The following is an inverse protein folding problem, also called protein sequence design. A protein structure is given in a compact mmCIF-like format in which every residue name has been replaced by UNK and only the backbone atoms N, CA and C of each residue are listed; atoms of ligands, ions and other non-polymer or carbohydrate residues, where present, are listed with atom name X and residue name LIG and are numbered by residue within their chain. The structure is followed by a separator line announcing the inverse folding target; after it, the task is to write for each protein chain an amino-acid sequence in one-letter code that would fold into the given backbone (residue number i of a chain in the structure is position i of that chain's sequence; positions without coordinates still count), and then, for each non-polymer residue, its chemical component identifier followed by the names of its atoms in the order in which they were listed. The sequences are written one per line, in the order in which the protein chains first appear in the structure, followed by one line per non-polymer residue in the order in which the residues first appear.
data_IF_589784945306
#
_entry.id   IF_589784945306
#
_cell.length_a   1.000
_cell.length_b   1.000
_cell.length_c   1.000
_cell.angle_alpha   90.00
_cell.angle_beta   90.00
_cell.angle_gamma   90.00
#
_symmetry.space_group_name_H-M   'P 1'
#
loop_
_entity.id
_entity.type
_entity.pdbx_description
1 polymer ?
#
# COMPACT_ATOMS: atom_id res chain seq x y z
N UNK A 1 -10.37 23.70 -14.79
CA UNK A 1 -9.52 22.67 -14.71
C UNK A 1 -9.91 22.18 -16.07
N UNK A 2 -8.61 22.04 -16.69
CA UNK A 2 -8.93 21.25 -18.29
C UNK A 2 -9.45 19.43 -17.86
N UNK A 3 -10.52 19.17 -18.72
CA UNK A 3 -10.94 18.24 -18.57
C UNK A 3 -10.27 16.86 -19.47
N UNK A 4 -9.15 17.23 -20.16
CA UNK A 4 -8.54 16.03 -20.94
C UNK A 4 -7.34 16.16 -19.95
N UNK A 5 -6.83 17.21 -19.47
CA UNK A 5 -5.63 16.77 -18.53
C UNK A 5 -6.06 15.93 -17.44
N UNK A 6 -7.33 16.35 -16.44
CA UNK A 6 -7.88 15.97 -15.67
C UNK A 6 -7.29 13.99 -15.75
N UNK A 7 -8.31 13.77 -17.05
CA UNK A 7 -8.76 12.29 -17.57
C UNK A 7 -6.85 11.18 -17.45
N UNK A 8 -6.09 12.63 -18.04
CA UNK A 8 -5.06 11.71 -18.45
C UNK A 8 -3.98 11.58 -16.87
N UNK A 9 -3.78 12.78 -16.08
CA UNK A 9 -3.56 12.82 -14.76
C UNK A 9 -4.28 11.24 -13.83
N UNK A 10 -5.25 11.34 -13.92
CA UNK A 10 -5.58 10.70 -13.14
C UNK A 10 -5.44 9.03 -13.42
N UNK A 11 -5.69 9.03 -14.89
CA UNK A 11 -5.41 7.45 -15.72
C UNK A 11 -4.02 6.98 -15.02
N UNK A 12 -3.16 7.91 -15.39
CA UNK A 12 -1.57 7.69 -14.92
C UNK A 12 -1.37 7.12 -13.62
N UNK A 13 -1.84 8.01 -12.67
CA UNK A 13 -2.00 8.13 -11.48
C UNK A 13 -2.62 6.87 -10.61
N UNK A 14 -4.02 6.43 -11.39
CA UNK A 14 -4.38 5.32 -10.67
C UNK A 14 -3.76 4.04 -11.13
N UNK A 15 -3.36 3.77 -13.08
CA UNK A 15 -2.03 2.69 -13.55
C UNK A 15 -1.06 2.87 -12.38
N UNK A 16 -0.47 3.57 -12.26
CA UNK A 16 0.81 3.76 -10.95
C UNK A 16 0.32 3.16 -10.20
N UNK A 17 -0.59 3.30 -9.56
CA UNK A 17 -1.26 2.62 -7.73
C UNK A 17 -1.51 1.90 -7.98
N UNK A 18 -2.47 1.24 -8.82
CA UNK A 18 -3.44 -0.25 -8.87
C UNK A 18 -2.32 -1.14 -9.16
N UNK A 19 -1.20 -1.04 -10.34
CA UNK A 19 -0.11 -1.92 -10.44
C UNK A 19 0.56 -1.88 -9.18
N UNK A 20 1.29 -0.79 -8.18
CA UNK A 20 1.74 -1.10 -7.24
C UNK A 20 1.37 -1.80 -5.92
N UNK A 21 0.06 -1.57 -6.21
CA UNK A 21 -1.42 -2.44 -5.45
C UNK A 21 -1.16 -3.55 -5.27
N UNK A 22 -1.56 -4.14 -6.78
CA UNK A 22 -2.01 -5.38 -7.31
C UNK A 22 -0.65 -6.09 -7.07
N UNK A 23 0.72 -5.71 -7.49
CA UNK A 23 1.77 -6.55 -7.29
C UNK A 23 2.69 -6.17 -5.81
N UNK A 24 2.59 -5.56 -4.68
CA UNK A 24 3.50 -4.96 -4.02
C UNK A 24 2.79 -4.83 -2.85
N UNK A 25 1.12 -4.71 -2.88
CA UNK A 25 0.52 -4.76 -1.72
C UNK A 25 1.02 -3.19 -1.32
N UNK A 26 1.28 -2.34 -2.33
CA UNK A 26 1.68 -0.70 -2.01
C UNK A 26 0.27 -0.29 -1.72
N UNK A 27 0.62 1.15 -0.60
CA UNK A 27 -1.08 1.87 -0.76
C UNK A 27 -1.06 2.99 -1.90
N UNK A 28 -2.36 3.01 -2.67
CA UNK A 28 -2.14 3.89 -3.07
C UNK A 28 -2.07 5.51 -3.56
N UNK A 29 -2.30 5.63 -1.94
CA UNK A 29 -1.90 7.25 -1.34
C UNK A 29 -0.07 7.83 -1.46
N UNK A 30 0.69 6.35 -1.38
CA UNK A 30 1.93 6.96 -2.12
C UNK A 30 2.31 7.26 -3.34
N UNK A 31 1.14 7.13 -4.63
CA UNK A 31 1.33 7.40 -6.25
C UNK A 31 0.79 8.56 -6.64
N UNK A 32 -1.07 8.04 -6.06
CA UNK A 32 -2.08 9.35 -6.24
C UNK A 32 -1.82 10.54 -5.86
N UNK A 33 -1.22 10.63 -4.33
CA UNK A 33 -1.54 12.21 -3.60
C UNK A 33 -0.44 13.10 -4.25
N UNK A 34 0.85 12.41 -4.69
CA UNK A 34 1.94 13.21 -5.04
C UNK A 34 1.25 13.70 -6.68
N UNK A 35 0.91 13.22 -7.55
CA UNK A 35 0.55 13.19 -8.70
C UNK A 35 -0.77 14.17 -8.83
N UNK A 36 -1.57 14.44 -7.91
CA UNK A 36 -2.62 15.07 -8.00
C UNK A 36 -2.25 16.25 -7.42
N UNK A 37 -1.41 16.56 -6.87
CA UNK A 37 -1.12 18.00 -6.05
C UNK A 37 0.00 18.27 -7.04
N UNK A 38 0.99 17.91 -7.83
CA UNK A 38 1.52 18.08 -8.70
C UNK A 38 1.53 18.44 -9.83
N UNK A 39 0.58 17.84 -10.45
CA UNK A 39 -0.57 18.00 -11.87
C UNK A 39 -1.53 18.86 -11.71
N UNK A 40 -2.49 18.57 -10.28
CA UNK A 40 -3.61 19.44 -10.86
C UNK A 40 -3.83 20.27 -9.33
N UNK A 41 -2.65 20.73 -8.94
CA UNK A 41 -2.90 21.66 -8.15
C UNK A 41 -3.63 21.27 -6.95
N UNK A 42 -3.93 20.10 -6.27
CA UNK A 42 -4.87 19.90 -5.43
C UNK A 42 -4.47 20.33 -4.09
N UNK A 43 -5.22 20.47 -2.81
CA UNK A 43 -4.67 20.41 -1.96
C UNK A 43 -4.53 18.90 -1.21
N UNK A 44 -3.05 19.09 -0.82
CA UNK A 44 -2.73 17.84 -0.34
C UNK A 44 -3.74 17.23 0.43
N UNK A 45 -4.39 17.58 1.54
CA UNK A 45 -5.23 16.72 2.74
C UNK A 45 -6.46 15.96 1.38
N UNK A 46 -7.24 16.46 0.51
CA UNK A 46 -7.80 15.96 -0.04
C UNK A 46 -7.13 15.26 -1.36
N UNK A 47 -6.29 15.17 -1.67
CA UNK A 47 -5.41 14.48 -2.42
C UNK A 47 -5.06 13.26 -1.69
N UNK A 48 -4.71 13.28 -0.79
CA UNK A 48 -4.88 11.68 -0.17
C UNK A 48 -6.15 11.19 0.30
N UNK A 49 -7.13 12.23 0.90
CA UNK A 49 -8.34 11.26 0.96
C UNK A 49 -9.36 10.72 -0.15
N UNK A 50 -8.68 11.21 -1.32
CA UNK A 50 -9.31 10.73 -2.58
C UNK A 50 -7.76 9.68 -3.10
N UNK A 51 -7.16 9.35 -2.51
CA UNK A 51 -5.94 8.16 -2.73
C UNK A 51 -6.34 6.88 -1.95
N UNK A 52 -6.43 7.55 -1.12
CA UNK A 52 -7.17 6.15 0.20
C UNK A 52 -8.29 5.63 -0.12
N UNK A 53 -9.35 6.43 -0.52
CA UNK A 53 -10.31 6.13 -0.88
C UNK A 53 -10.18 5.28 -2.37
N UNK A 54 -9.80 5.42 -3.19
CA UNK A 54 -9.30 4.62 -4.10
C UNK A 54 -8.82 2.93 -4.02
N UNK A 55 -7.71 3.20 -2.74
CA UNK A 55 -7.09 1.90 -2.01
C UNK A 55 -8.08 1.13 -1.77
N UNK A 56 -9.36 1.97 -0.87
CA UNK A 56 -10.32 0.66 -0.70
C UNK A 56 -10.82 -0.36 -1.42
N UNK A 57 -11.06 0.22 -2.89
CA UNK A 57 -11.60 -0.81 -3.63
C UNK A 57 -10.55 -1.98 -4.31
N UNK A 58 -9.72 -0.75 -4.59
CA UNK A 58 -8.15 -1.83 -5.17
C UNK A 58 -7.61 -2.70 -4.55
N UNK A 59 -7.32 -2.03 -3.09
CA UNK A 59 -6.82 -3.43 -2.20
C UNK A 59 -7.97 -4.64 -1.77
N UNK A 60 -9.11 -3.92 -1.79
CA UNK A 60 -9.95 -5.17 -1.75
C UNK A 60 -9.88 -6.33 -3.06
N UNK A 61 -10.24 -5.16 -4.05
CA UNK A 61 -10.46 -6.54 -5.46
C UNK A 61 -8.95 -7.51 -5.11
N UNK A 62 -7.96 -6.50 -5.08
CA UNK A 62 -6.70 -7.51 -4.70
C UNK A 62 -6.50 -8.36 -3.94
N UNK A 63 -7.10 -8.54 -2.57
CA UNK A 63 -7.31 -9.57 -1.69
C UNK A 63 -8.03 -10.42 -2.12
N UNK A 64 -9.48 -10.07 -2.29
CA UNK A 64 -10.25 -11.24 -3.39
C UNK A 64 -9.27 -11.89 -4.36
N UNK A 65 -8.90 -11.51 -4.84
CA UNK A 65 -7.63 -12.36 -6.04
C UNK A 65 -6.91 -13.36 -5.91
N UNK A 66 -6.40 -12.61 -4.50
CA UNK A 66 -5.32 -13.78 -3.76
C UNK A 66 -5.80 -14.68 -3.17
N UNK A 67 -6.98 -13.99 -2.19
CA UNK A 67 -8.36 -14.96 -1.44
C UNK A 67 -8.27 -16.27 -2.47
N UNK A 68 -9.10 -15.99 -3.68
CA UNK A 68 -9.40 -16.91 -4.61
C UNK A 68 -7.98 -18.15 -4.82
N UNK A 69 -6.72 -17.56 -5.13
CA UNK A 69 -5.88 -18.17 -5.48
C UNK A 69 -5.08 -18.77 -3.89
N UNK A 70 -6.05 -19.05 -2.90
CA UNK A 70 -5.85 -19.40 -1.61
C UNK A 70 -4.19 -18.84 -0.97
N UNK A 71 -4.04 -17.56 -1.32
CA UNK A 71 -2.86 -17.02 -1.34
C UNK A 71 -2.97 -15.05 -0.09
N UNK A 72 -4.14 -16.19 0.77
CA UNK A 72 -4.67 -14.98 1.75
C UNK A 72 -4.34 -15.37 3.61
N UNK A 73 -3.94 -15.26 4.22
CA UNK A 73 -4.21 -15.81 5.81
C UNK A 73 -5.09 -14.55 6.42
N UNK A 74 -5.75 -15.37 6.20
CA UNK A 74 -7.24 -14.34 6.60
C UNK A 74 -6.85 -14.41 8.54
N UNK A 75 -6.62 -15.32 9.26
CA UNK A 75 -6.60 -15.44 10.61
C UNK A 75 -5.40 -14.74 11.25
N UNK A 76 -4.28 -14.42 10.83
CA UNK A 76 -3.08 -13.60 11.47
C UNK A 76 -3.35 -12.62 10.57
N UNK A 77 -4.10 -12.08 9.28
CA UNK A 77 -4.05 -10.62 9.23
C UNK A 77 -5.23 -9.97 9.87
N UNK A 78 -6.41 -10.43 10.36
CA UNK A 78 -7.08 -9.82 11.42
C UNK A 78 -6.42 -10.00 12.67
N UNK A 79 -5.72 -10.66 13.38
CA UNK A 79 -4.66 -10.06 14.62
C UNK A 79 -3.59 -9.10 14.03
N UNK A 80 -2.99 -9.17 13.33
CA UNK A 80 -2.29 -7.89 12.89
C UNK A 80 -3.12 -6.37 12.19
N UNK A 81 -4.59 -6.76 11.75
CA UNK A 81 -4.94 -5.69 11.33
C UNK A 81 -5.65 -5.27 12.42
N UNK A 82 -5.77 -5.51 13.49
CA UNK A 82 -6.49 -4.75 14.59
C UNK A 82 -5.21 -4.53 15.81
N UNK A 83 -4.25 -4.72 15.49
CA UNK A 83 -2.87 -4.17 16.05
C UNK A 83 -2.30 -3.22 15.21
N UNK A 84 -2.78 -3.08 13.90
CA UNK A 84 -2.10 -2.18 13.01
C UNK A 84 -3.03 -0.73 13.76
N UNK A 85 -4.59 -0.92 13.19
CA UNK A 85 -5.14 -0.37 13.58
C UNK A 85 -5.33 0.79 15.12
N UNK A 86 -5.15 -0.11 15.97
CA UNK A 86 -5.20 0.56 17.10
C UNK A 86 -3.64 1.56 17.48
N UNK A 87 -2.76 0.90 16.50
CA UNK A 87 -1.10 1.16 17.07
C UNK A 87 -1.07 2.32 16.09
N UNK A 88 -1.69 2.56 14.81
CA UNK A 88 -1.77 3.81 13.62
C UNK A 88 -2.07 5.21 14.43
N UNK A 89 -3.63 4.61 15.52
CA UNK A 89 -3.60 5.83 16.23
C UNK A 89 -2.79 6.55 17.09
N UNK A 90 -2.53 5.52 17.94
CA UNK A 90 -0.82 6.36 18.80
C UNK A 90 0.46 6.61 18.16
N UNK A 91 0.77 6.19 16.81
CA UNK A 91 1.61 6.37 15.89
C UNK A 91 1.22 8.18 15.80
N UNK A 92 -0.02 8.29 15.05
CA UNK A 92 -0.36 9.32 14.76
C UNK A 92 -0.65 10.77 15.70
N UNK A 93 -0.95 10.42 17.04
CA UNK A 93 -0.45 10.79 18.13
C UNK A 93 0.62 11.20 18.02
N UNK A 94 1.74 10.44 18.16
CA UNK A 94 3.08 10.77 18.43
C UNK A 94 3.47 11.77 17.50
N UNK A 95 2.94 11.27 16.15
CA UNK A 95 3.11 12.39 15.45
C UNK A 95 2.97 13.83 15.36
N UNK A 96 2.11 14.13 15.30
CA UNK A 96 1.61 15.12 15.96
C UNK A 96 2.54 16.26 16.64
N UNK A 97 3.01 15.41 17.30
CA UNK A 97 4.13 15.90 18.84
C UNK A 97 5.34 16.47 17.84
N UNK A 98 5.28 15.85 16.48
CA UNK A 98 7.17 16.31 15.95
C UNK A 98 6.78 16.81 14.54
N UNK A 99 7.66 18.08 14.06
CA UNK A 99 7.50 18.68 12.93
C UNK A 99 7.78 17.86 11.91
N UNK A 100 6.70 17.95 10.71
CA UNK A 100 6.40 17.51 9.42
C UNK A 100 7.34 17.09 8.27
N UNK A 101 8.36 18.31 8.74
CA UNK A 101 9.50 18.06 7.35
C UNK A 101 9.97 17.11 7.53
N UNK A 102 10.40 15.90 7.82
CA UNK A 102 10.98 14.66 7.86
C UNK A 102 10.31 13.92 7.54
N UNK A 103 9.04 13.57 7.39
CA UNK A 103 8.15 11.95 7.06
C UNK A 103 7.74 11.63 5.90
N UNK A 104 7.43 12.75 5.00
CA UNK A 104 7.11 12.56 3.13
C UNK A 104 8.55 11.64 2.96
N UNK A 105 10.03 11.91 3.09
CA UNK A 105 10.88 11.86 2.28
C UNK A 105 11.10 10.20 2.86
N UNK A 106 10.61 9.67 3.64
CA UNK A 106 11.40 8.33 4.33
C UNK A 106 10.50 7.13 3.80
N UNK A 107 9.55 8.11 3.48
CA UNK A 107 8.35 6.63 2.93
C UNK A 107 8.54 6.10 1.40
N UNK A 108 8.93 6.88 0.48
CA UNK A 108 9.35 7.16 -0.59
C UNK A 108 10.86 6.56 -1.02
N UNK A 109 12.12 6.76 0.13
CA UNK A 109 13.06 6.09 0.35
C UNK A 109 13.04 4.62 0.63
N UNK A 110 11.89 4.54 1.55
CA UNK A 110 11.75 3.11 2.07
C UNK A 110 11.07 1.98 0.44
N UNK A 111 10.38 2.76 0.18
CA UNK A 111 9.73 2.00 -1.16
C UNK A 111 10.72 1.74 -2.35
N UNK A 112 11.43 3.07 -2.62
CA UNK A 112 13.18 2.24 -3.34
C UNK A 112 13.93 1.07 -2.85
N UNK A 113 14.12 1.26 -1.47
CA UNK A 113 15.36 0.56 -1.00
C UNK A 113 14.46 -1.40 -0.96
N UNK A 114 13.28 -1.14 -0.97
CA UNK A 114 12.39 -2.02 -0.96
C UNK A 114 12.16 -3.08 -1.96
N UNK A 115 12.55 -2.48 -3.36
CA UNK A 115 12.37 -2.61 -4.29
C UNK A 115 14.04 -3.59 -5.00
N UNK A 116 14.65 -2.55 -4.59
CA UNK A 116 16.27 -3.22 -4.95
C UNK A 116 16.31 -4.64 -4.00
N UNK A 117 15.90 -4.56 -2.72
CA UNK A 117 15.86 -5.93 -2.07
C UNK A 117 15.05 -6.75 -2.65
N UNK A 118 13.88 -6.78 -3.09
CA UNK A 118 13.30 -7.51 -4.29
C UNK A 118 14.27 -8.42 -4.80
N UNK A 119 14.99 -7.23 -5.61
CA UNK A 119 15.88 -7.40 -6.99
C UNK A 119 17.15 -8.34 -6.86
N UNK A 120 17.96 -7.66 -5.39
CA UNK A 120 19.06 -7.96 -5.48
C UNK A 120 19.20 -9.61 -4.29
N UNK A 121 17.64 -9.61 -3.45
CA UNK A 121 17.84 -10.56 -2.58
C UNK A 121 15.87 -11.15 -2.72
N UNK A 122 15.84 -12.03 -3.72
CA UNK A 122 14.61 -12.18 -3.72
C UNK A 122 13.68 -12.98 -2.48
N UNK A 123 12.35 -12.89 -2.55
CA UNK A 123 11.79 -14.13 -1.23
C UNK A 123 11.50 -15.33 -1.76
N UNK A 124 12.24 -16.22 -1.70
CA UNK A 124 12.51 -17.85 -1.86
C UNK A 124 11.68 -18.52 -0.92
N UNK A 125 10.52 -18.25 0.27
CA UNK A 125 9.92 -18.84 0.99
C UNK A 125 8.90 -19.61 0.12
N UNK A 126 8.86 -20.93 0.18
CA UNK A 126 7.79 -21.82 -0.15
C UNK A 126 6.59 -21.67 1.05
N UNK A 127 5.31 -21.42 0.21
CA UNK A 127 3.88 -22.02 0.85
C UNK A 127 4.75 -23.23 1.72
N UNK A 128 4.82 -24.15 1.68
CA UNK A 128 5.11 -25.24 2.86
C UNK A 128 6.05 -24.84 4.04
N UNK A 129 7.63 -24.07 3.51
CA UNK A 129 8.42 -23.89 4.27
C UNK A 129 7.53 -22.94 5.61
N UNK A 130 6.37 -21.70 4.85
CA UNK A 130 5.87 -20.99 5.43
C UNK A 130 5.00 -21.41 6.70
N UNK A 131 3.77 -22.90 5.95
CA UNK A 131 3.25 -23.35 6.97
C UNK A 131 3.82 -24.16 7.93
N UNK A 132 4.83 -24.16 7.88
CA UNK A 132 5.78 -25.12 9.66
C UNK A 132 5.47 -24.40 10.41
N UNK A 133 5.73 -22.98 10.20
CA UNK A 133 5.69 -22.55 11.40
C UNK A 133 4.61 -22.74 12.41
N UNK A 134 4.58 -22.60 13.76
CA UNK A 134 3.25 -23.29 14.85
C UNK A 134 2.04 -22.11 14.62
N UNK A 135 1.15 -22.30 14.87
CA UNK A 135 -0.15 -20.97 14.52
C UNK A 135 0.15 -20.27 15.56
N UNK A 136 0.80 -20.39 17.05
CA UNK A 136 0.25 -19.39 18.27
C UNK A 136 1.70 -18.80 17.94
N UNK A 137 2.75 -19.34 17.58
CA UNK A 137 4.13 -18.34 17.16
C UNK A 137 3.46 -17.42 16.40
N UNK A 138 3.06 -17.73 15.17
CA UNK A 138 2.56 -16.92 13.80
C UNK A 138 1.59 -16.17 14.58
N UNK A 139 0.41 -16.39 15.07
CA UNK A 139 -0.06 -15.05 15.87
C UNK A 139 0.30 -14.51 16.72
N UNK A 140 1.50 -14.40 17.88
CA UNK A 140 2.11 -13.51 18.86
C UNK A 140 3.08 -12.81 17.81
N UNK A 141 3.82 -13.43 16.96
CA UNK A 141 4.67 -13.02 15.83
C UNK A 141 3.56 -11.22 14.81
N UNK A 142 2.60 -12.18 14.16
CA UNK A 142 1.51 -10.91 13.88
C UNK A 142 1.63 -10.06 14.91
N UNK A 143 0.64 -10.37 16.01
CA UNK A 143 0.45 -9.14 17.06
C UNK A 143 1.62 -8.06 17.10
N UNK A 144 3.03 -8.70 17.45
CA UNK A 144 4.03 -7.74 18.02
C UNK A 144 4.41 -7.29 16.24
N UNK A 145 4.51 -7.25 15.59
CA UNK A 145 4.42 -7.31 13.83
C UNK A 145 3.74 -6.27 13.73
N UNK A 146 2.43 -5.88 13.99
CA UNK A 146 1.09 -5.36 14.33
C UNK A 146 1.16 -4.24 14.70
N UNK A 147 1.82 -3.83 15.89
CA UNK A 147 2.04 -3.45 16.55
C UNK A 147 3.09 -2.02 16.01
N UNK A 148 4.12 -2.34 15.56
CA UNK A 148 5.47 -1.85 14.93
C UNK A 148 4.77 -1.42 13.78
N UNK A 149 4.19 -1.91 12.86
CA UNK A 149 3.76 -1.66 11.84
C UNK A 149 2.80 -0.44 11.77
N UNK A 150 1.63 -0.60 13.15
CA UNK A 150 0.41 0.74 13.23
C UNK A 150 1.27 2.14 13.49
N UNK A 151 2.40 1.27 14.45
CA UNK A 151 2.89 2.62 15.15
C UNK A 151 3.57 3.65 13.95
N UNK A 152 4.52 2.58 12.85
CA UNK A 152 5.34 3.45 11.85
C UNK A 152 4.24 4.03 10.72
N UNK A 153 3.31 3.62 10.41
CA UNK A 153 2.34 3.59 9.65
C UNK A 153 1.00 4.89 9.99
N UNK A 154 0.89 5.22 11.25
CA UNK A 154 0.81 6.15 11.95
C UNK A 154 1.60 7.41 11.95
N UNK A 155 2.42 7.06 12.41
CA UNK A 155 4.23 8.23 12.24
C UNK A 155 4.16 8.84 11.11
N UNK A 156 4.43 8.03 10.33
CA UNK A 156 5.01 8.63 8.69
C UNK A 156 3.83 8.58 8.22
N UNK A 157 2.43 8.28 8.20
CA UNK A 157 1.23 8.30 7.61
C UNK A 157 1.38 7.08 6.08
N UNK A 158 1.81 7.77 4.75
CA UNK A 158 1.48 6.76 3.91
C UNK A 158 2.05 5.82 3.40
N UNK A 159 3.06 5.43 4.13
CA UNK A 159 3.85 4.18 4.24
C UNK A 159 3.65 3.02 4.64
N UNK A 160 2.67 2.48 5.05
CA UNK A 160 1.97 1.18 5.92
C UNK A 160 1.56 -0.04 4.65
N UNK A 161 1.55 0.11 4.15
CA UNK A 161 1.53 -0.86 2.61
C UNK A 161 2.88 -1.67 2.36
N UNK A 162 3.97 -0.67 2.32
CA UNK A 162 5.21 -1.52 1.78
C UNK A 162 5.89 -1.83 3.11
N UNK A 163 6.11 -1.33 4.33
CA UNK A 163 6.17 -1.77 6.04
C UNK A 163 5.82 -3.24 6.28
N UNK A 164 4.63 -3.03 5.67
CA UNK A 164 3.87 -4.87 5.86
C UNK A 164 4.60 -5.51 5.31
N UNK A 165 4.62 -5.83 3.29
CA UNK A 165 5.20 -6.36 2.66
C UNK A 165 6.55 -6.64 3.38
N UNK A 166 7.43 -5.46 3.37
CA UNK A 166 8.93 -5.51 4.44
C UNK A 166 8.63 -6.75 5.57
N UNK A 167 7.80 -6.71 6.16
CA UNK A 167 7.75 -7.25 7.57
C UNK A 167 7.18 -8.55 7.30
N UNK A 168 5.95 -9.03 6.40
CA UNK A 168 5.50 -10.11 6.07
C UNK A 168 6.56 -10.98 5.65
N UNK A 169 7.48 -10.75 4.71
CA UNK A 169 8.41 -11.38 3.91
C UNK A 169 9.72 -11.57 4.41
N UNK A 170 10.03 -10.48 5.51
CA UNK A 170 11.81 -10.54 6.28
C UNK A 170 11.59 -11.31 7.67
N UNK A 171 10.53 -10.63 8.14
CA UNK A 171 10.61 -10.98 9.88
C UNK A 171 9.37 -12.50 9.86
N UNK A 172 8.31 -12.40 9.42
CA UNK A 172 7.64 -13.33 9.58
C UNK A 172 7.59 -14.73 8.54
N UNK A 173 8.42 -14.73 7.47
CA UNK A 173 9.06 -15.23 6.23
C UNK A 173 7.28 -16.16 5.27
N UNK A 174 6.97 -14.90 5.41
CA UNK A 174 5.72 -15.19 4.41
C UNK A 174 5.92 -15.55 2.90
N UNK A 175 5.75 -16.03 2.37
CA UNK A 175 5.77 -16.70 0.68
C UNK A 175 5.37 -15.35 0.03
N UNK A 176 5.81 -15.20 -0.89
CA UNK A 176 5.34 -13.61 -1.45
C UNK A 176 3.99 -12.90 -2.19
N UNK A 177 3.57 -14.35 -2.61
CA UNK A 177 1.93 -14.48 -2.94
C UNK A 177 1.17 -13.59 -1.53
N UNK A 178 0.85 -14.93 -0.83
CA UNK A 178 0.75 -14.80 0.78
C UNK A 178 0.81 -13.25 1.25
N UNK A 179 1.95 -12.97 1.29
CA UNK A 179 2.70 -11.80 2.09
C UNK A 179 1.80 -10.76 1.52
N UNK A 180 2.04 -10.77 -0.06
CA UNK A 180 1.06 -9.45 -0.77
C UNK A 180 -0.43 -9.59 -0.62
N UNK A 181 -0.97 -10.79 -0.24
CA UNK A 181 -2.96 -10.91 -0.33
C UNK A 181 -2.97 -10.46 0.96
N UNK A 182 -2.14 -10.27 1.92
CA UNK A 182 -2.36 -10.42 3.86
C UNK A 182 -2.12 -9.05 3.78
N UNK A 183 -1.37 -8.40 2.91
CA UNK A 183 -1.12 -7.17 2.92
C UNK A 183 -2.06 -6.01 2.39
N UNK A 184 -2.99 -6.37 1.27
CA UNK A 184 -3.94 -5.86 0.68
C UNK A 184 -5.15 -6.04 1.50
N UNK A 185 -5.22 -7.20 2.36
CA UNK A 185 -6.43 -7.30 2.97
C UNK A 185 -6.84 -6.26 4.39
N UNK A 186 -5.39 -6.34 4.51
CA UNK A 186 -5.07 -5.17 6.24
C UNK A 186 -5.49 -4.10 5.68
N UNK A 187 -5.09 -3.54 4.45
CA UNK A 187 -5.12 -2.31 3.97
C UNK A 187 -6.08 -1.78 3.94
N UNK A 188 -6.94 -2.89 3.10
CA UNK A 188 -8.86 -2.93 2.81
C UNK A 188 -9.33 -1.71 3.83
N UNK A 189 -8.97 -2.12 5.18
CA UNK A 189 -9.45 -1.64 6.23
C UNK A 189 -8.67 -0.41 6.76
N UNK A 190 -7.54 -0.55 6.63
CA UNK A 190 -6.75 1.03 6.94
C UNK A 190 -7.17 2.08 6.14
N UNK A 191 -7.11 2.26 4.97
CA UNK A 191 -7.37 2.87 3.91
C UNK A 191 -9.25 3.47 4.27
N UNK A 192 -10.06 2.41 4.31
CA UNK A 192 -11.13 3.02 4.81
C UNK A 192 -10.99 3.43 5.99
N UNK A 193 -10.60 3.43 6.95
CA UNK A 193 -10.69 4.09 8.11
C UNK A 193 -10.12 5.58 7.89
N UNK A 194 -8.98 5.35 6.89
CA UNK A 194 -8.25 6.56 6.67
C UNK A 194 -9.20 7.99 6.08
N UNK A 195 -10.03 7.12 4.83
CA UNK A 195 -10.62 7.69 3.74
C UNK A 195 -11.76 7.90 4.35
N UNK A 196 -12.57 7.76 5.16
CA UNK A 196 -13.59 8.33 6.12
C UNK A 196 -13.04 9.27 7.04
N UNK A 197 -11.89 8.91 7.52
CA UNK A 197 -11.56 10.32 8.42
C UNK A 197 -11.00 11.36 7.66
N UNK A 198 -10.73 11.33 6.53
CA UNK A 198 -9.93 12.45 5.62
C UNK A 198 -11.36 13.20 5.16
N UNK A 199 -12.35 13.00 4.96
CA UNK A 199 -13.53 13.31 4.30
C UNK A 199 -14.81 13.67 5.35
N UNK A 200 -14.77 13.38 6.35
CA UNK A 200 -15.35 13.95 7.42
C UNK A 200 -14.34 15.27 8.06
N UNK A 201 -13.49 15.04 8.11
CA UNK A 201 -12.85 16.35 8.82
C UNK A 201 -12.37 17.90 7.55
N UNK A 202 -11.95 16.90 6.09
CA UNK A 202 -11.89 18.13 5.18
C UNK A 202 -12.82 18.34 4.05
N UNK A 203 -14.45 17.75 3.97
CA UNK A 203 -15.99 17.84 3.10
C UNK A 203 -15.47 16.63 1.90
N UNK A 204 -16.50 16.58 1.12
CA UNK A 204 -16.37 16.45 -0.18
C UNK A 204 -15.24 16.76 -1.20
N UNK A 205 -14.45 15.81 -1.75
CA UNK A 205 -13.81 15.98 -2.87
C UNK A 205 -14.16 16.13 -4.33
N UNK A 206 -13.46 16.90 -5.08
CA UNK A 206 -13.74 16.57 -6.45
C UNK A 206 -14.77 15.42 -6.93
N UNK A 207 -15.59 15.07 -7.15
CA UNK A 207 -16.20 14.15 -7.77
C UNK A 207 -15.68 13.38 -8.79
N UNK A 208 -15.09 14.01 -10.00
CA UNK A 208 -15.18 13.68 -11.23
C UNK A 208 -13.47 12.83 -11.33
N UNK A 209 -12.47 13.73 -10.10
CA UNK A 209 -11.57 13.62 -9.98
C UNK A 209 -11.32 12.12 -9.04
N UNK A 210 -12.21 12.13 -8.21
CA UNK A 210 -12.05 10.84 -7.07
C UNK A 210 -12.98 9.69 -7.73
N UNK A 211 -13.98 9.84 -8.49
CA UNK A 211 -14.43 8.69 -9.81
C UNK A 211 -13.39 7.77 -10.18
N UNK A 212 -12.87 9.18 -10.89
CA UNK A 212 -12.03 8.37 -11.85
C UNK A 212 -10.21 7.60 -11.40
N UNK A 213 -10.12 8.46 -9.91
CA UNK A 213 -9.00 7.56 -9.77
C UNK A 213 -9.29 6.18 -9.40
N UNK A 214 -10.64 6.06 -8.53
CA UNK A 214 -11.25 4.94 -7.99
C UNK A 214 -11.22 4.16 -9.44
N UNK A 215 -11.61 4.38 -10.34
CA UNK A 215 -11.86 3.06 -11.51
C UNK A 215 -11.01 3.32 -12.13
N UNK A 216 -10.09 4.01 -12.41
CA UNK A 216 -8.52 3.47 -13.04
C UNK A 216 -7.31 2.13 -12.02
N UNK A 217 -7.79 3.20 -10.67
CA UNK A 217 -6.98 2.28 -9.26
C UNK A 217 -7.54 0.77 -9.38
N UNK A 218 -8.48 0.47 -9.27
CA UNK A 218 -9.58 -0.80 -8.96
C UNK A 218 -8.88 -1.47 -10.55
N UNK A 219 -9.26 -1.18 -11.94
CA UNK A 219 -8.99 -1.91 -12.73
C UNK A 219 -7.79 -2.33 -13.15
N UNK A 220 -6.72 -1.87 -12.71
CA UNK A 220 -4.99 -1.45 -12.71
C UNK A 220 -5.25 -2.74 -11.42
N UNK A 221 -5.56 -2.49 -9.91
CA UNK A 221 -5.17 -2.97 -9.08
C UNK A 221 -5.99 -4.88 -9.13
N UNK A 222 -6.98 -4.92 -10.03
CA UNK A 222 -7.42 -6.44 -10.90
C UNK A 222 -6.50 -7.34 -11.46
N UNK A 223 -6.02 -6.24 -12.96
CA UNK A 223 -5.25 -6.73 -13.31
C UNK A 223 -4.06 -7.21 -12.65
N UNK A 224 -3.06 -5.98 -12.27
CA UNK A 224 -1.99 -6.75 -11.60
C UNK A 224 -2.21 -7.59 -10.59
N UNK A 225 -2.85 -7.61 -9.79
CA UNK A 225 -3.29 -8.94 -8.63
C UNK A 225 -3.64 -10.04 -9.78
N UNK A 226 -4.52 -10.44 -10.72
CA UNK A 226 -4.23 -11.52 -11.81
C UNK A 226 -2.87 -12.01 -11.79
N UNK A 227 -2.31 -11.10 -12.93
CA UNK A 227 -1.10 -11.46 -13.63
C UNK A 227 -0.01 -11.73 -11.90
N UNK A 228 -0.14 -11.21 -11.09
CA UNK A 228 0.65 -11.66 -9.92
C UNK A 228 0.71 -12.90 -9.66
N UNK A 229 -0.96 -13.58 -9.17
CA UNK A 229 -1.36 -14.63 -8.64
C UNK A 229 -0.78 -15.47 -9.80
N UNK A 230 -0.64 -15.08 -11.34
CA UNK A 230 0.21 -16.35 -11.91
C UNK A 230 1.72 -16.22 -12.73
N UNK A 231 2.24 -15.30 -11.89
CA UNK A 231 3.42 -15.49 -12.01
C UNK A 231 4.60 -16.65 -11.15
N UNK A 232 5.81 -16.84 -11.75
CA UNK A 232 6.71 -17.08 -10.84
C UNK A 232 6.93 -17.07 -9.88
N UNK A 233 7.26 -17.71 -8.62
CA UNK A 233 7.91 -16.99 -7.42
C UNK A 233 9.25 -15.76 -7.79
N UNK A 234 10.11 -16.10 -9.14
CA UNK A 234 11.14 -15.63 -9.69
C UNK A 234 10.80 -14.19 -10.11
N UNK A 235 9.51 -14.49 -11.10
CA UNK A 235 9.04 -13.73 -12.13
C UNK A 235 8.08 -12.71 -10.90
N UNK A 236 7.91 -12.63 -10.16
CA UNK A 236 7.17 -12.41 -8.92
C UNK A 236 7.65 -11.13 -8.18
N UNK A 237 8.87 -11.55 -7.73
CA UNK A 237 10.10 -10.78 -7.02
C UNK A 237 10.60 -9.71 -7.90
N UNK A 238 10.90 -10.42 -9.24
CA UNK A 238 11.29 -9.14 -10.10
C UNK A 238 10.68 -7.98 -10.35
N UNK A 239 9.19 -8.35 -11.04
CA UNK A 239 8.14 -6.95 -11.00
C UNK A 239 7.96 -6.31 -10.00
N UNK A 240 7.60 -7.30 -8.81
CA UNK A 240 7.60 -6.10 -7.74
C UNK A 240 8.67 -5.51 -7.28
N UNK A 241 9.83 -6.21 -7.50
CA UNK A 241 11.52 -5.30 -7.42
C UNK A 241 11.21 -3.74 -7.86
N UNK A 242 11.10 -4.24 -9.61
CA UNK A 242 11.32 -3.01 -10.91
C UNK A 242 9.85 -2.15 -10.29
N UNK A 243 8.80 -2.95 -10.22
CA UNK A 243 8.08 -1.78 -10.10
C UNK A 243 7.74 -0.79 -8.89
N UNK A 244 8.28 -0.88 -7.77
CA UNK A 244 8.69 -0.24 -6.57
C UNK A 244 9.76 0.67 -6.49
N UNK A 245 10.96 0.18 -7.45
CA UNK A 245 11.92 0.98 -7.73
C UNK A 245 11.42 1.99 -9.21
N UNK A 246 10.42 2.20 -9.84
CA UNK A 246 10.28 2.91 -11.06
C UNK A 246 9.24 4.00 -9.81
N UNK A 247 8.84 3.52 -9.38
CA UNK A 247 7.40 3.75 -8.88
C UNK A 247 8.42 4.92 -7.50
N UNK A 248 9.34 4.11 -7.21
CA UNK A 248 9.48 5.04 -6.04
C UNK A 248 10.97 6.36 -6.54
N UNK A 249 11.41 6.16 -7.58
CA UNK A 249 11.62 7.49 -8.36
C UNK A 249 11.16 8.19 -8.82
N UNK A 250 9.66 7.75 -9.76
CA UNK A 250 8.64 8.87 -9.71
C UNK A 250 8.33 9.51 -8.65
N UNK A 251 8.17 9.03 -7.61
CA UNK A 251 7.33 9.80 -6.45
C UNK A 251 8.62 10.45 -6.19
N UNK A 252 9.46 10.21 -6.23
CA UNK A 252 10.78 11.32 -5.67
C UNK A 252 10.42 11.94 -6.26
N UNK A 253 11.28 12.47 -7.93
CA UNK A 253 11.21 13.11 -8.71
C UNK A 253 10.13 14.13 -8.65
N UNK A 254 8.55 13.96 -8.18
CA UNK A 254 7.44 14.89 -7.93
C UNK A 254 7.74 15.19 -6.20
N UNK A 255 8.66 15.00 -6.13
CA UNK A 255 8.85 15.11 -4.55
C UNK A 255 10.03 16.72 -4.35
N UNK A 256 10.72 16.39 -5.02
CA UNK A 256 11.94 17.36 -6.20
C UNK A 256 10.91 18.53 -6.25
N UNK A 257 10.29 18.10 -7.31
CA UNK A 257 9.23 19.54 -7.81
C UNK A 257 8.38 20.31 -7.39
N UNK A 258 7.93 20.02 -6.16
CA UNK A 258 7.49 20.32 -5.01
C UNK A 258 8.01 20.94 -3.68
#
# INVERSE_FOLDING_TARGET
MNTILMIIVTFFAGMGAGIGTGFAGMSAAAVISPILITFLGMDPYMAVGIALSSDVLASAVSAYTYGKNKNLDVKNGLIMMVSVLTFTVVGSYVSSLVPSTTMGNFSVFMTFLLGIKFIVKPVMTTKEAMEKVSPKKRAVQSLICGVMIGFICGFIGAGGGMMMLLILTSVLDYELKTAVGTSVFIMTFTAFTGAVSHFAIGGMPNIAVWILCIVFTLLWARIAAVFANKATPKTLNRATGVILVVLGIVVMAFSILN
#
